data_IF_151199966172
#
_entry.id   IF_151199966172
#
_cell.length_a   1.000
_cell.length_b   1.000
_cell.length_c   1.000
_cell.angle_alpha   90.00
_cell.angle_beta   90.00
_cell.angle_gamma   90.00
#
_symmetry.space_group_name_H-M   'P 1'
#
loop_
_entity.id
_entity.type
_entity.pdbx_description
1 polymer ?
#
# COMPACT_ATOMS: atom_id res chain seq x y z
N UNK A 1 -37.88 4.65 68.15
CA UNK A 1 -36.81 4.38 67.63
C UNK A 1 -36.32 3.28 67.19
N UNK A 2 -35.74 3.84 66.20
CA UNK A 2 -35.77 2.82 65.10
C UNK A 2 -34.78 1.29 64.89
N UNK A 3 -35.52 0.31 64.63
CA UNK A 3 -35.10 -1.02 64.79
C UNK A 3 -33.75 -1.54 63.93
N UNK A 4 -32.78 -1.45 64.77
CA UNK A 4 -31.36 -1.49 64.50
C UNK A 4 -30.97 -2.51 63.03
N UNK A 5 -31.86 -3.91 63.40
CA UNK A 5 -31.96 -4.89 62.23
C UNK A 5 -32.32 -4.66 60.87
N UNK A 6 -33.01 -3.72 60.76
CA UNK A 6 -33.76 -2.78 59.36
C UNK A 6 -32.36 -2.10 58.83
N UNK A 7 -31.53 -1.73 60.01
CA UNK A 7 -30.43 -0.83 59.09
C UNK A 7 -29.41 -1.72 58.28
N UNK A 8 -28.98 -2.51 59.10
CA UNK A 8 -27.86 -3.94 58.53
C UNK A 8 -28.42 -4.73 57.35
N UNK A 9 -29.61 -4.64 57.33
CA UNK A 9 -30.16 -5.51 56.58
C UNK A 9 -30.63 -4.61 54.69
N UNK A 10 -30.70 -3.20 55.08
CA UNK A 10 -30.92 -1.91 54.18
C UNK A 10 -29.00 -2.02 53.72
N UNK A 11 -28.27 -1.81 54.55
CA UNK A 11 -26.52 -2.01 54.02
C UNK A 11 -26.12 -3.21 53.28
N UNK A 12 -26.74 -4.14 53.91
CA UNK A 12 -26.42 -5.31 52.72
C UNK A 12 -26.86 -5.39 51.53
N UNK A 13 -28.56 -5.15 51.34
CA UNK A 13 -29.13 -4.71 50.12
C UNK A 13 -28.26 -4.03 49.13
N UNK A 14 -27.89 -2.91 49.91
CA UNK A 14 -27.44 -1.58 49.53
C UNK A 14 -25.65 -2.42 48.82
N UNK A 15 -24.95 -3.18 49.40
CA UNK A 15 -23.65 -3.29 48.89
C UNK A 15 -24.03 -4.69 48.05
N UNK A 16 -25.17 -5.57 48.11
CA UNK A 16 -25.26 -6.26 47.24
C UNK A 16 -25.91 -6.26 45.67
N UNK A 17 -26.85 -4.79 45.82
CA UNK A 17 -26.91 -3.72 44.50
C UNK A 17 -25.50 -3.24 43.76
N UNK A 18 -24.48 -3.01 44.88
CA UNK A 18 -23.73 -2.26 43.93
C UNK A 18 -22.84 -3.07 43.13
N UNK A 19 -22.47 -4.64 44.29
CA UNK A 19 -21.48 -5.52 43.37
C UNK A 19 -22.14 -5.63 41.94
N UNK A 20 -23.78 -6.32 42.07
CA UNK A 20 -24.38 -6.39 40.91
C UNK A 20 -23.69 -5.45 39.80
N UNK A 21 -24.51 -4.66 40.06
CA UNK A 21 -24.54 -2.88 39.32
C UNK A 21 -22.64 -2.85 38.64
N UNK A 22 -21.92 -3.04 39.39
CA UNK A 22 -19.94 -3.07 39.12
C UNK A 22 -20.17 -4.13 38.34
N UNK A 23 -20.62 -5.31 38.56
CA UNK A 23 -20.66 -6.98 37.47
C UNK A 23 -21.28 -6.45 35.97
N UNK A 24 -22.48 -5.63 36.27
CA UNK A 24 -23.15 -5.06 34.58
C UNK A 24 -22.03 -4.27 33.87
N UNK A 25 -21.74 -3.34 34.43
CA UNK A 25 -20.90 -2.11 34.07
C UNK A 25 -19.98 -2.85 33.42
N UNK A 26 -18.82 -3.48 34.35
CA UNK A 26 -18.03 -4.71 33.30
C UNK A 26 -18.30 -5.29 32.37
N UNK A 27 -19.42 -5.88 32.41
CA UNK A 27 -19.98 -7.08 31.30
C UNK A 27 -20.00 -5.77 30.00
N UNK A 28 -20.58 -4.79 30.17
CA UNK A 28 -21.12 -3.96 29.53
C UNK A 28 -19.67 -3.39 28.44
N UNK A 29 -18.29 -2.78 29.23
CA UNK A 29 -17.53 -2.32 28.84
C UNK A 29 -16.48 -3.41 28.39
N UNK A 30 -16.68 -4.93 28.59
CA UNK A 30 -15.71 -5.93 27.63
C UNK A 30 -16.57 -5.76 26.33
N UNK A 31 -18.20 -5.91 26.30
CA UNK A 31 -18.90 -5.96 25.24
C UNK A 31 -18.33 -4.83 24.16
N UNK A 32 -18.43 -3.96 24.77
CA UNK A 32 -18.00 -2.44 24.01
C UNK A 32 -16.57 -2.61 23.05
N UNK A 33 -15.64 -3.09 23.96
CA UNK A 33 -14.27 -2.95 23.51
C UNK A 33 -14.08 -4.43 22.39
N UNK A 34 -14.50 -5.24 22.80
CA UNK A 34 -15.21 -6.14 21.54
C UNK A 34 -15.79 -6.05 20.04
N UNK A 35 -16.73 -4.61 20.26
CA UNK A 35 -17.48 -4.28 19.05
C UNK A 35 -16.23 -3.20 18.55
N UNK A 36 -15.59 -2.71 19.40
CA UNK A 36 -15.29 -1.20 18.84
C UNK A 36 -13.54 -2.31 18.39
N UNK A 37 -13.15 -3.37 19.16
CA UNK A 37 -12.25 -4.02 18.28
C UNK A 37 -12.29 -4.79 16.61
N UNK A 38 -13.75 -5.35 16.91
CA UNK A 38 -14.54 -5.80 15.34
C UNK A 38 -14.38 -5.02 14.37
N UNK A 39 -14.90 -4.24 14.50
CA UNK A 39 -14.99 -2.53 13.90
C UNK A 39 -14.04 -2.41 13.09
N UNK A 40 -12.46 -1.99 14.13
CA UNK A 40 -11.22 -1.48 13.49
C UNK A 40 -10.78 -2.90 13.28
N UNK A 41 -10.87 -4.11 13.27
CA UNK A 41 -10.42 -5.23 12.22
C UNK A 41 -11.22 -5.44 11.17
N UNK A 42 -12.38 -4.73 10.95
CA UNK A 42 -12.73 -4.79 9.88
C UNK A 42 -12.82 -3.77 8.61
N UNK A 43 -12.38 -2.50 9.66
CA UNK A 43 -11.83 -1.11 8.62
C UNK A 43 -9.98 -1.60 8.16
N UNK A 44 -9.71 -2.38 9.15
CA UNK A 44 -8.21 -2.36 9.06
C UNK A 44 -8.13 -3.16 7.59
N UNK A 45 -9.31 -4.31 7.63
CA UNK A 45 -9.20 -5.35 6.46
C UNK A 45 -9.45 -4.60 5.17
N UNK A 46 -10.47 -3.50 5.43
CA UNK A 46 -10.86 -2.88 3.95
C UNK A 46 -9.97 -2.01 3.65
N UNK A 47 -9.59 -1.46 4.64
CA UNK A 47 -7.91 -0.68 3.75
C UNK A 47 -7.05 -1.75 3.01
N UNK A 48 -6.80 -2.24 3.88
CA UNK A 48 -5.80 -3.34 2.98
C UNK A 48 -6.57 -4.16 1.62
N UNK A 49 -7.69 -4.72 2.16
CA UNK A 49 -8.58 -4.90 0.69
C UNK A 49 -8.52 -3.78 -0.51
N UNK A 50 -8.85 -2.59 0.00
CA UNK A 50 -8.34 -1.69 -0.78
C UNK A 50 -6.78 -1.08 -1.25
N UNK A 51 -6.13 -1.21 -0.39
CA UNK A 51 -5.18 -1.22 -0.93
C UNK A 51 -4.40 -2.18 -2.02
N UNK A 52 -4.86 -3.08 -1.79
CA UNK A 52 -4.72 -4.73 -3.10
C UNK A 52 -5.40 -4.26 -4.31
N UNK A 53 -6.68 -3.67 -4.37
CA UNK A 53 -7.90 -3.48 -5.18
C UNK A 53 -7.21 -2.13 -5.83
N UNK A 54 -6.78 -1.31 -5.22
CA UNK A 54 -6.21 0.30 -5.95
C UNK A 54 -4.73 -0.18 -6.66
N UNK A 55 -4.16 -1.50 -6.15
CA UNK A 55 -3.05 -1.72 -7.30
C UNK A 55 -3.56 -2.67 -8.22
N UNK A 56 -5.00 -2.20 -8.89
CA UNK A 56 -5.58 -3.06 -9.69
C UNK A 56 -5.32 -2.45 -11.06
N UNK A 57 -4.21 -1.19 -10.85
CA UNK A 57 -2.95 -0.62 -12.13
C UNK A 57 -2.03 -1.27 -11.29
N UNK A 58 -1.54 -2.31 -11.55
CA UNK A 58 -0.67 -3.11 -11.60
C UNK A 58 0.11 -2.64 -12.92
N UNK A 59 0.52 -1.39 -12.85
CA UNK A 59 1.66 -0.84 -14.33
C UNK A 59 2.74 -2.22 -13.84
N UNK A 60 2.50 -3.42 -14.07
CA UNK A 60 3.59 -4.19 -14.15
C UNK A 60 4.86 -3.54 -15.03
N UNK A 61 5.52 -3.25 -14.48
CA UNK A 61 6.80 -3.11 -15.74
C UNK A 61 7.17 -4.03 -16.71
N UNK A 62 6.92 -4.32 -18.16
CA UNK A 62 7.78 -5.30 -18.84
C UNK A 62 8.10 -5.95 -18.42
N UNK A 63 8.29 -7.39 -18.31
CA UNK A 63 9.84 -8.21 -18.43
C UNK A 63 11.06 -8.08 -18.80
N UNK A 64 10.86 -7.27 -20.39
CA UNK A 64 12.21 -7.00 -21.10
C UNK A 64 12.41 -5.48 -20.37
N UNK A 65 12.03 -4.69 -19.77
CA UNK A 65 12.28 -3.87 -19.18
C UNK A 65 13.01 -3.99 -17.83
N UNK A 66 12.73 -4.94 -17.31
CA UNK A 66 13.14 -5.34 -15.67
C UNK A 66 14.04 -6.53 -16.22
N UNK A 67 14.84 -6.37 -17.57
CA UNK A 67 15.31 -7.34 -17.86
C UNK A 67 16.83 -6.36 -18.71
N UNK A 68 16.50 -5.03 -19.00
CA UNK A 68 17.43 -4.35 -19.94
C UNK A 68 16.97 -4.23 -21.07
N UNK A 69 16.59 -5.25 -21.40
CA UNK A 69 16.26 -5.95 -22.64
C UNK A 69 15.22 -5.10 -23.50
N UNK A 70 16.20 -4.42 -25.18
CA UNK A 70 15.44 -3.43 -26.00
C UNK A 70 14.11 -4.68 -26.77
N UNK A 71 13.36 -4.26 -26.87
CA UNK A 71 12.03 -5.16 -28.17
C UNK A 71 11.74 -3.65 -29.11
N UNK A 72 11.11 -5.07 -29.89
CA UNK A 72 10.30 -4.36 -30.97
C UNK A 72 9.14 -3.10 -30.39
N UNK A 73 8.17 -3.32 -29.89
CA UNK A 73 7.52 -2.47 -29.15
C UNK A 73 8.47 -0.91 -28.35
N UNK A 74 9.18 -1.17 -27.83
CA UNK A 74 10.03 -0.53 -26.81
C UNK A 74 10.56 0.48 -28.06
N UNK A 75 11.29 -0.43 -29.12
CA UNK A 75 12.14 0.67 -30.18
C UNK A 75 11.12 1.54 -30.69
N UNK A 76 9.53 0.72 -30.95
CA UNK A 76 8.92 1.71 -32.06
C UNK A 76 8.35 3.14 -30.88
N UNK A 77 8.49 2.86 -29.22
CA UNK A 77 7.56 3.93 -28.45
C UNK A 77 8.79 4.83 -28.49
N UNK A 78 10.32 4.36 -28.80
CA UNK A 78 11.16 5.39 -29.07
C UNK A 78 11.82 6.01 -30.36
N UNK A 79 11.42 5.51 -31.32
CA UNK A 79 10.82 5.91 -32.55
C UNK A 79 9.86 7.56 -32.28
N UNK A 80 8.90 7.19 -32.01
CA UNK A 80 7.85 7.80 -32.02
C UNK A 80 8.53 9.32 -30.93
N UNK A 81 9.52 8.90 -29.42
CA UNK A 81 9.78 10.40 -28.98
C UNK A 81 10.65 11.04 -29.76
N UNK A 82 11.50 10.76 -30.61
CA UNK A 82 12.45 11.04 -31.43
C UNK A 82 11.70 12.09 -32.48
N UNK A 83 10.87 11.49 -33.05
CA UNK A 83 10.04 12.11 -33.72
C UNK A 83 8.83 12.98 -33.41
N UNK A 84 8.63 12.96 -31.98
CA UNK A 84 7.89 14.12 -30.83
C UNK A 84 9.01 15.35 -30.68
N UNK A 85 10.25 15.15 -30.50
CA UNK A 85 11.49 15.92 -30.11
C UNK A 85 12.08 16.38 -30.88
N UNK A 86 11.57 15.94 -32.28
CA UNK A 86 12.05 16.97 -33.99
C UNK A 86 13.89 16.45 -34.23
N UNK A 87 14.24 14.82 -33.41
CA UNK A 87 15.35 14.26 -33.13
C UNK A 87 15.40 13.38 -34.73
N UNK A 88 16.40 13.26 -35.30
CA UNK A 88 16.59 11.67 -36.67
C UNK A 88 16.19 10.77 -35.31
N UNK A 89 15.34 9.60 -36.08
CA UNK A 89 15.19 7.94 -35.77
C UNK A 89 16.67 7.47 -34.98
N UNK A 90 16.28 6.57 -34.53
CA UNK A 90 17.35 5.93 -33.75
C UNK A 90 17.43 4.64 -34.52
N UNK A 91 19.23 4.47 -34.37
CA UNK A 91 19.65 3.61 -35.09
C UNK A 91 18.78 2.40 -35.19
N UNK A 92 18.96 1.73 -36.23
CA UNK A 92 18.22 0.24 -36.45
C UNK A 92 18.52 -0.63 -35.14
N UNK A 93 17.75 -1.09 -34.85
CA UNK A 93 18.00 -2.24 -33.51
C UNK A 93 18.44 -3.02 -34.24
N UNK A 94 20.05 -3.45 -34.30
CA UNK A 94 20.80 -5.11 -35.11
C UNK A 94 20.30 -6.12 -34.08
N UNK A 95 20.00 -6.26 -32.94
CA UNK A 95 19.48 -7.28 -31.96
C UNK A 95 18.83 -8.29 -31.96
N UNK A 96 17.76 -8.35 -32.75
CA UNK A 96 16.42 -9.42 -32.19
C UNK A 96 16.67 -10.44 -31.63
N UNK A 97 18.16 -10.84 -32.03
CA UNK A 97 18.83 -12.17 -31.53
C UNK A 97 19.47 -11.83 -30.06
N UNK A 98 18.58 -12.71 -29.08
CA UNK A 98 18.97 -12.80 -27.93
C UNK A 98 20.35 -13.87 -27.79
N UNK A 99 21.28 -13.12 -27.40
CA UNK A 99 22.59 -13.66 -27.27
C UNK A 99 23.52 -12.90 -26.80
N UNK A 100 23.92 -11.36 -26.50
CA UNK A 100 24.73 -10.51 -26.51
C UNK A 100 24.29 -10.23 -24.96
N UNK A 101 24.70 -10.76 -23.47
CA UNK A 101 24.69 -10.40 -22.59
C UNK A 101 25.82 -8.77 -22.45
N UNK A 102 25.15 -8.12 -23.43
CA UNK A 102 25.76 -6.71 -23.07
C UNK A 102 26.15 -6.60 -21.77
N UNK A 103 27.01 -6.87 -20.96
CA UNK A 103 27.52 -6.35 -19.79
C UNK A 103 28.28 -4.60 -19.96
N UNK A 104 27.46 -3.47 -19.83
CA UNK A 104 27.81 -2.58 -19.28
C UNK A 104 26.67 -0.95 -20.22
N UNK A 105 26.27 -2.08 -21.13
CA UNK A 105 25.39 -0.44 -21.91
C UNK A 105 24.01 -0.35 -21.04
N UNK A 106 24.06 0.22 -20.40
CA UNK A 106 22.84 1.25 -19.70
C UNK A 106 21.77 1.23 -20.85
N UNK A 107 20.79 0.46 -20.93
CA UNK A 107 19.68 0.27 -22.03
C UNK A 107 18.60 1.61 -21.98
N UNK A 108 18.08 2.69 -22.73
CA UNK A 108 16.99 3.64 -22.25
C UNK A 108 16.35 3.90 -23.31
N UNK A 109 15.64 4.27 -23.18
CA UNK A 109 14.42 4.94 -24.30
C UNK A 109 13.98 6.54 -23.65
N UNK A 110 14.90 7.02 -25.36
CA UNK A 110 15.36 8.83 -24.93
C UNK A 110 16.18 8.84 -23.89
N UNK A 111 16.17 9.48 -22.99
CA UNK A 111 16.72 10.12 -21.69
C UNK A 111 16.78 8.75 -20.73
N UNK A 112 15.96 8.15 -20.43
CA UNK A 112 14.98 7.22 -19.28
C UNK A 112 16.06 5.96 -19.19
N UNK A 113 16.90 5.74 -18.24
CA UNK A 113 17.29 4.10 -17.96
C UNK A 113 16.27 3.61 -17.84
N UNK A 114 16.13 1.89 -18.05
CA UNK A 114 15.33 1.12 -17.96
C UNK A 114 14.93 0.92 -16.56
N UNK A 115 16.28 0.56 -15.75
CA UNK A 115 16.48 0.75 -13.99
C UNK A 115 15.86 2.30 -13.59
N UNK A 116 15.82 3.58 -14.16
CA UNK A 116 14.76 4.33 -13.28
C UNK A 116 13.48 4.28 -13.83
N UNK A 117 13.13 3.70 -14.63
CA UNK A 117 11.44 3.10 -15.21
C UNK A 117 11.08 2.15 -13.81
N UNK A 118 11.98 1.01 -14.16
CA UNK A 118 11.61 -0.06 -13.04
C UNK A 118 11.22 0.36 -11.67
N UNK A 119 12.20 1.36 -11.22
CA UNK A 119 12.26 2.06 -9.94
C UNK A 119 11.15 2.69 -9.58
N UNK A 120 11.06 3.82 -10.48
CA UNK A 120 9.93 4.83 -10.37
C UNK A 120 8.18 3.93 -10.39
N UNK A 121 8.28 2.94 -11.08
CA UNK A 121 6.92 2.14 -10.97
C UNK A 121 7.07 1.40 -9.78
N UNK A 122 8.30 0.62 -9.11
CA UNK A 122 7.84 0.18 -8.24
C UNK A 122 7.93 0.97 -6.90
N UNK A 123 7.94 2.34 -7.08
CA UNK A 123 8.13 3.25 -5.76
C UNK A 123 6.90 3.78 -5.86
N UNK A 124 5.65 3.59 -6.94
CA UNK A 124 4.74 4.57 -7.67
C UNK A 124 4.47 6.02 -7.48
N UNK A 125 6.36 6.37 -8.09
CA UNK A 125 6.49 7.67 -8.07
C UNK A 125 5.81 8.15 -9.46
N UNK A 126 4.99 9.14 -9.32
CA UNK A 126 4.86 9.60 -10.43
C UNK A 126 5.92 10.69 -10.80
N UNK A 127 6.01 11.48 -12.40
CA UNK A 127 6.92 12.29 -12.41
C UNK A 127 6.65 13.55 -11.89
N UNK A 128 6.74 13.85 -10.86
CA UNK A 128 6.95 15.40 -10.59
C UNK A 128 6.58 15.59 -8.69
N UNK A 129 6.87 14.10 -8.00
CA UNK A 129 6.83 14.12 -6.79
C UNK A 129 8.49 14.52 -6.28
N UNK A 130 8.69 15.75 -5.53
CA UNK A 130 10.05 15.73 -4.77
C UNK A 130 10.62 14.89 -3.82
N UNK A 131 12.03 14.04 -4.47
CA UNK A 131 12.31 13.17 -3.33
C UNK A 131 12.29 13.79 -1.98
N UNK A 132 11.74 13.36 -0.75
CA UNK A 132 12.02 13.28 0.34
C UNK A 132 13.23 13.08 0.48
N UNK A 133 13.94 14.49 1.07
CA UNK A 133 15.42 14.40 1.46
C UNK A 133 15.34 13.83 2.96
N UNK A 134 15.73 12.62 3.38
CA UNK A 134 15.57 12.60 4.49
C UNK A 134 16.76 13.16 5.08
N UNK A 135 16.49 13.51 6.35
CA UNK A 135 17.65 14.42 7.19
C UNK A 135 18.30 12.98 7.45
#
# INVERSE_FOLDING_TARGET
MGHPKMKLVRRARKSIRERRMKACLKDLSSNLEKVEMRVFRQQKQKRQQQQRKGAGNHITVPPDVLRGVMNPELYHIECRLHQEACMPPPPPYEGYSQRERCDGARRRIGFVEFVTIAEMVRLGAMPGTPARVGI
#
